data_IF_884843135712
#
_entry.id   IF_884843135712
#
_cell.length_a   1.000
_cell.length_b   1.000
_cell.length_c   1.000
_cell.angle_alpha   90.00
_cell.angle_beta   90.00
_cell.angle_gamma   90.00
#
_symmetry.space_group_name_H-M   'P 1'
#
loop_
_entity.id
_entity.type
_entity.pdbx_description
1 polymer ?
#
# COMPACT_ATOMS: atom_id res chain seq x y z
N UNK A 1 1.92 11.61 -12.61
CA UNK A 1 1.37 12.21 -11.70
C UNK A 1 1.90 12.79 -10.40
N UNK A 2 1.04 13.07 -9.30
CA UNK A 2 1.63 13.30 -8.16
C UNK A 2 0.92 12.11 -7.15
N UNK A 3 2.72 11.83 -6.76
CA UNK A 3 2.05 10.44 -5.79
C UNK A 3 1.51 10.51 -4.57
N UNK A 4 0.78 12.17 -3.67
CA UNK A 4 0.56 12.26 -2.80
C UNK A 4 -1.04 11.99 -2.69
N UNK A 5 -1.43 11.35 -3.82
CA UNK A 5 -2.79 10.53 -3.57
C UNK A 5 -3.23 9.71 -3.14
N UNK A 6 -2.10 8.73 -3.37
CA UNK A 6 -2.26 7.58 -3.06
C UNK A 6 -1.28 7.19 -1.60
N UNK A 7 -1.66 6.67 -0.35
CA UNK A 7 -0.63 6.39 0.78
C UNK A 7 -0.62 4.96 0.60
N UNK A 8 0.69 4.10 1.08
CA UNK A 8 0.88 2.93 0.94
C UNK A 8 1.27 2.51 2.16
N UNK A 9 0.76 1.72 2.82
CA UNK A 9 1.03 1.06 4.21
C UNK A 9 1.15 -0.16 4.49
N UNK A 10 1.79 -1.10 5.52
CA UNK A 10 2.19 -2.37 6.10
C UNK A 10 1.71 -2.41 7.58
N UNK A 11 1.18 -3.65 7.62
CA UNK A 11 1.72 -3.89 9.24
C UNK A 11 2.91 -4.47 9.78
N UNK A 12 3.33 -5.17 8.54
CA UNK A 12 5.22 -5.21 8.94
C UNK A 12 6.03 -4.52 8.55
N UNK A 13 6.91 -4.30 8.95
CA UNK A 13 8.00 -3.45 8.96
C UNK A 13 8.62 -3.67 7.51
N UNK A 14 9.41 -2.71 7.24
CA UNK A 14 10.10 -2.35 5.81
C UNK A 14 11.41 -2.49 6.37
N UNK A 15 12.01 -3.80 6.37
CA UNK A 15 13.49 -3.93 6.24
C UNK A 15 14.66 -3.96 5.34
N UNK A 16 13.85 -3.78 4.01
CA UNK A 16 15.11 -3.02 2.56
C UNK A 16 14.01 -2.46 1.75
N UNK A 17 14.84 -2.33 0.96
CA UNK A 17 13.92 -1.82 -0.38
C UNK A 17 13.52 -0.37 -0.70
N UNK A 18 13.11 -0.14 -1.18
CA UNK A 18 12.25 1.32 -1.51
C UNK A 18 11.57 2.11 -0.62
N UNK A 19 11.14 3.04 -0.31
CA UNK A 19 10.01 3.55 0.64
C UNK A 19 8.79 3.81 0.20
N UNK A 20 7.79 3.23 1.13
CA UNK A 20 6.35 3.03 0.41
C UNK A 20 5.80 4.01 -0.14
N UNK A 21 6.01 5.36 0.11
CA UNK A 21 5.73 6.38 -1.51
C UNK A 21 6.39 6.62 -2.44
N UNK A 22 7.59 5.40 -2.48
CA UNK A 22 8.45 5.75 -3.89
C UNK A 22 8.26 4.18 -4.51
N UNK A 23 7.62 3.54 -4.13
CA UNK A 23 7.58 1.39 -4.58
C UNK A 23 6.51 1.77 -5.68
N UNK A 24 5.83 2.08 -5.58
CA UNK A 24 4.21 2.24 -6.41
C UNK A 24 3.94 2.83 -7.22
N UNK A 25 3.78 2.33 -8.54
CA UNK A 25 3.59 3.27 -9.86
C UNK A 25 2.11 3.76 -10.00
N UNK A 26 1.62 4.68 -10.35
CA UNK A 26 0.26 4.97 -10.39
C UNK A 26 0.24 5.57 -11.49
N UNK A 27 -1.11 5.15 -12.41
CA UNK A 27 -1.63 5.06 -13.57
C UNK A 27 -2.90 5.64 -13.34
N UNK A 28 -3.28 6.64 -13.93
CA UNK A 28 -4.67 6.66 -14.60
C UNK A 28 -5.32 6.12 -15.43
N UNK A 29 -6.40 5.34 -15.60
CA UNK A 29 -7.22 4.54 -16.64
C UNK A 29 -8.28 5.61 -16.67
N UNK A 30 -9.23 5.24 -17.86
CA UNK A 30 -10.29 5.47 -18.30
C UNK A 30 -11.34 4.85 -17.28
N UNK A 31 -12.71 5.26 -16.81
CA UNK A 31 -13.36 4.09 -16.25
C UNK A 31 -13.60 2.88 -16.76
N UNK A 32 -13.14 1.89 -15.73
CA UNK A 32 -14.07 0.85 -16.28
C UNK A 32 -12.77 -0.08 -17.80
N UNK A 33 -11.99 0.80 -18.13
CA UNK A 33 -10.71 -0.12 -18.87
C UNK A 33 -9.70 -0.39 -18.12
N UNK A 34 -9.67 -2.02 -18.19
CA UNK A 34 -8.39 -2.36 -17.05
C UNK A 34 -6.86 -2.57 -18.09
N UNK A 35 -5.90 -2.07 -17.84
CA UNK A 35 -4.80 -1.91 -18.45
C UNK A 35 -3.78 -3.14 -17.75
N UNK A 36 -3.19 -3.84 -18.55
CA UNK A 36 -2.43 -4.72 -18.10
C UNK A 36 -0.69 -4.52 -18.05
N UNK A 37 0.06 -4.05 -17.14
CA UNK A 37 1.44 -3.31 -17.32
C UNK A 37 2.21 -4.72 -18.32
N UNK A 38 3.26 -4.42 -19.21
CA UNK A 38 4.06 -4.94 -19.04
C UNK A 38 5.22 -5.32 -18.09
N UNK A 39 6.09 -6.74 -17.70
CA UNK A 39 6.62 -7.01 -16.91
C UNK A 39 7.67 -6.51 -16.09
N UNK A 40 8.36 -5.54 -17.65
CA UNK A 40 9.43 -4.99 -17.84
C UNK A 40 9.40 -3.45 -17.44
N UNK A 41 7.98 -3.25 -16.89
CA UNK A 41 7.38 -1.81 -15.91
C UNK A 41 7.46 -1.82 -15.49
N UNK A 42 6.23 -3.23 -14.46
CA UNK A 42 6.32 -3.09 -13.35
C UNK A 42 6.92 -3.58 -12.02
N UNK A 43 8.24 -4.18 -12.72
CA UNK A 43 9.52 -4.67 -12.16
C UNK A 43 10.26 -3.57 -12.20
N UNK A 44 10.71 -3.14 -10.80
CA UNK A 44 12.03 -2.07 -10.79
C UNK A 44 12.84 -2.02 -9.68
N UNK A 45 14.09 -2.54 -9.94
CA UNK A 45 14.73 -2.78 -8.52
C UNK A 45 14.86 -1.61 -7.14
N UNK A 46 14.69 -0.38 -7.58
CA UNK A 46 14.38 1.21 -7.40
C UNK A 46 13.34 1.07 -6.39
N UNK A 47 11.78 0.21 -6.91
CA UNK A 47 10.92 0.02 -6.13
C UNK A 47 10.33 -0.66 -5.10
N UNK A 48 11.25 -1.86 -5.14
CA UNK A 48 11.21 -3.37 -4.55
C UNK A 48 11.11 -3.25 -3.14
N UNK A 49 10.58 -3.32 -2.52
CA UNK A 49 10.20 -3.57 -0.97
C UNK A 49 10.15 -4.94 -0.65
N UNK A 50 11.06 -4.86 0.59
CA UNK A 50 11.65 -6.31 1.41
C UNK A 50 10.53 -5.55 2.56
N UNK A 51 9.77 -6.57 3.61
CA UNK A 51 9.00 -6.22 4.56
C UNK A 51 9.28 -7.59 5.26
N UNK A 52 9.32 -7.62 6.41
CA UNK A 52 9.65 -9.08 7.05
C UNK A 52 9.05 -8.47 8.77
N UNK A 53 8.48 -9.59 8.98
CA UNK A 53 7.56 -9.44 10.65
C UNK A 53 8.22 -8.80 11.53
N UNK A 54 8.78 -7.70 12.43
CA UNK A 54 9.42 -7.68 13.40
C UNK A 54 9.41 -7.81 14.81
N UNK A 55 8.52 -8.93 14.94
CA UNK A 55 7.90 -9.09 16.51
C UNK A 55 7.52 -10.65 16.61
N UNK A 56 7.55 -11.79 15.21
CA UNK A 56 7.52 -12.59 15.24
C UNK A 56 6.03 -13.38 15.84
N UNK A 57 5.00 -12.27 15.93
CA UNK A 57 3.71 -12.38 15.92
C UNK A 57 3.14 -13.05 15.09
N UNK A 58 2.41 -13.75 15.22
CA UNK A 58 1.31 -15.22 14.13
C UNK A 58 0.25 -14.10 12.91
N UNK A 59 0.40 -12.99 13.46
CA UNK A 59 0.02 -11.94 12.18
C UNK A 59 0.29 -12.34 10.33
N UNK A 60 -0.42 -11.85 9.85
CA UNK A 60 0.12 -12.30 8.48
C UNK A 60 0.23 -10.68 8.14
N UNK A 61 1.05 -10.78 6.96
CA UNK A 61 1.30 -9.38 6.42
C UNK A 61 0.34 -8.86 6.02
N UNK A 62 -0.24 -7.36 5.88
CA UNK A 62 -1.22 -7.16 5.25
C UNK A 62 -0.34 -5.66 4.48
N UNK A 63 -0.29 -5.17 3.38
CA UNK A 63 0.09 -4.20 2.48
C UNK A 63 -1.86 -3.12 1.98
N UNK A 64 -1.62 -2.21 2.90
CA UNK A 64 -3.20 -1.43 2.52
C UNK A 64 -2.43 -0.56 1.87
N UNK A 65 -3.36 -0.27 0.82
CA UNK A 65 -3.06 0.91 -0.05
C UNK A 65 -4.51 1.97 -0.26
N UNK A 66 -4.55 3.29 0.28
CA UNK A 66 -5.39 4.06 0.59
C UNK A 66 -5.41 5.22 -0.42
N UNK A 67 -6.41 5.58 -0.94
CA UNK A 67 -6.62 6.78 -2.12
C UNK A 67 -7.57 7.48 -1.86
N UNK A 68 -7.40 8.93 -2.05
CA UNK A 68 -8.19 10.06 -1.86
C UNK A 68 -9.08 10.05 -2.41
N UNK A 69 -10.27 10.35 -2.49
CA UNK A 69 -11.85 10.14 -2.24
C UNK A 69 -12.12 10.92 -3.49
N UNK A 70 -11.80 11.72 -4.44
CA UNK A 70 -11.63 11.88 -5.75
C UNK A 70 -11.28 11.42 -6.47
N UNK A 71 -10.83 9.43 -6.10
CA UNK A 71 -10.23 8.62 -6.88
C UNK A 71 -11.18 7.32 -6.57
N UNK A 72 -11.46 6.78 -7.72
CA UNK A 72 -11.70 4.71 -7.36
C UNK A 72 -10.53 4.59 -7.75
N UNK A 73 -9.71 3.20 -6.78
CA UNK A 73 -8.98 2.47 -7.09
C UNK A 73 -9.87 1.39 -8.30
N UNK A 74 -9.30 0.90 -9.51
CA UNK A 74 -10.18 0.55 -10.74
C UNK A 74 -9.11 -1.00 -10.26
N UNK A 75 -8.00 -1.46 -10.32
CA UNK A 75 -7.45 -2.07 -10.21
C UNK A 75 -5.83 -2.00 -9.93
N UNK A 76 -4.92 -3.11 -9.68
CA UNK A 76 -3.61 -3.35 -9.03
C UNK A 76 -3.17 -4.30 -9.54
N UNK A 77 -2.29 -4.38 -10.19
CA UNK A 77 -1.13 -5.43 -10.60
C UNK A 77 -0.03 -5.10 -9.53
N UNK A 78 0.66 -6.67 -9.39
CA UNK A 78 1.56 -7.08 -8.29
C UNK A 78 2.68 -8.15 -8.71
N UNK A 79 3.91 -8.08 -8.19
CA UNK A 79 4.69 -8.96 -8.49
C UNK A 79 4.98 -9.47 -6.72
N UNK A 80 5.47 -10.35 -6.50
CA UNK A 80 6.39 -10.72 -4.60
C UNK A 80 6.13 -12.26 -4.96
N UNK A 81 6.66 -12.74 -3.63
CA UNK A 81 7.37 -14.19 -2.92
C UNK A 81 6.23 -15.34 -2.61
N UNK A 82 4.85 -14.69 -2.70
CA UNK A 82 4.00 -15.42 -2.12
C UNK A 82 3.06 -15.91 -3.13
N UNK A 83 2.61 -17.40 -3.37
CA UNK A 83 1.73 -17.56 -4.25
C UNK A 83 0.38 -17.91 -4.38
N UNK A 84 -0.03 -16.72 -2.85
CA UNK A 84 -1.32 -16.96 -2.42
C UNK A 84 -1.40 -15.56 -1.83
N UNK A 85 -2.72 -14.68 -2.25
CA UNK A 85 -3.43 -13.55 -1.25
C UNK A 85 -4.68 -13.15 -1.56
N UNK A 86 -5.27 -12.75 -0.08
CA UNK A 86 -6.52 -12.88 0.39
C UNK A 86 -6.44 -10.71 -0.21
N UNK A 87 -8.14 -10.26 -0.39
CA UNK A 87 -8.29 -9.06 -1.16
C UNK A 87 -9.26 -8.33 -0.32
N UNK A 88 -9.13 -7.50 0.01
CA UNK A 88 -10.46 -6.95 1.20
C UNK A 88 -10.90 -5.66 0.88
N UNK A 89 -11.48 -5.15 0.59
CA UNK A 89 -12.27 -3.42 0.05
C UNK A 89 -12.60 -2.65 1.24
N UNK A 90 -12.43 -1.18 0.90
CA UNK A 90 -13.17 -0.17 1.90
C UNK A 90 -12.21 -0.41 3.32
N UNK A 91 -12.91 0.72 3.88
CA UNK A 91 -12.30 0.88 5.48
C UNK A 91 -12.72 -0.27 6.60
N UNK A 92 -14.05 -1.40 6.62
CA UNK A 92 -14.20 -2.35 7.02
C UNK A 92 -13.68 -3.62 6.82
N UNK A 93 -12.33 -3.48 5.54
CA UNK A 93 -11.83 -4.56 5.10
C UNK A 93 -13.32 -5.27 5.04
N UNK A 94 -14.18 -5.74 3.81
CA UNK A 94 -14.69 -6.44 3.17
C UNK A 94 -13.96 -7.34 2.76
N UNK A 95 -13.89 -8.64 2.64
CA UNK A 95 -13.83 -9.71 2.30
C UNK A 95 -14.43 -9.94 0.90
N UNK A 96 -13.38 -10.08 -0.34
CA UNK A 96 -13.82 -10.49 -1.83
C UNK A 96 -13.25 -11.51 -2.28
N UNK A 97 -11.81 -11.65 -2.26
CA UNK A 97 -11.75 -13.62 -3.04
C UNK A 97 -9.79 -13.55 -2.35
N UNK A 98 -9.78 -14.69 -2.89
CA UNK A 98 -8.72 -15.42 -2.56
C UNK A 98 -7.89 -15.58 -3.71
N UNK A 99 -6.52 -15.00 -4.42
CA UNK A 99 -6.03 -14.59 -5.58
C UNK A 99 -5.01 -16.05 -5.49
N UNK A 100 -4.94 -16.11 -6.30
CA UNK A 100 -3.88 -17.17 -6.73
C UNK A 100 -2.63 -16.58 -8.03
N UNK A 101 -1.46 -16.34 -7.54
CA UNK A 101 -0.18 -15.69 -8.41
C UNK A 101 -0.23 -16.66 -9.65
N UNK A 102 0.01 -15.99 -10.43
CA UNK A 102 0.90 -16.60 -12.04
C UNK A 102 2.16 -16.75 -11.68
N UNK A 103 2.99 -17.87 -11.97
CA UNK A 103 4.16 -18.20 -11.43
C UNK A 103 4.69 -17.16 -12.93
N UNK A 104 5.91 -16.39 -12.69
CA UNK A 104 6.84 -15.76 -13.37
C UNK A 104 8.13 -16.28 -14.10
N UNK A 105 8.75 -17.20 -13.03
CA UNK A 105 10.03 -17.82 -13.44
C UNK A 105 9.65 -19.30 -13.28
N UNK A 106 9.65 -19.93 -15.19
CA UNK A 106 9.20 -20.89 -15.54
C UNK A 106 11.07 -21.39 -16.17
N UNK A 107 11.78 -21.57 -15.63
CA UNK A 107 13.02 -21.98 -16.22
C UNK A 107 12.89 -23.49 -15.91
N UNK A 108 12.49 -24.14 -17.38
CA UNK A 108 12.77 -25.46 -18.04
C UNK A 108 14.12 -26.43 -17.85
N UNK A 109 15.14 -25.83 -16.84
CA UNK A 109 16.08 -26.46 -16.79
C UNK A 109 16.17 -27.34 -15.65
N UNK A 110 15.94 -28.53 -15.88
CA UNK A 110 15.94 -29.55 -14.75
C UNK A 110 17.69 -29.39 -14.06
N UNK A 111 17.98 -27.89 -13.81
CA UNK A 111 19.46 -28.41 -13.01
C UNK A 111 19.26 -28.29 -11.16
N UNK A 112 19.84 -29.81 -11.15
CA UNK A 112 19.63 -30.34 -9.70
C UNK A 112 21.03 -29.65 -8.86
N UNK A 113 20.31 -28.59 -8.53
CA UNK A 113 21.10 -27.46 -7.20
C UNK A 113 20.65 -27.39 -5.99
N UNK A 114 21.15 -29.05 -5.22
CA UNK A 114 20.63 -29.36 -3.93
C UNK A 114 21.14 -27.74 -2.97
N UNK A 115 20.56 -27.35 -1.72
CA UNK A 115 20.62 -26.17 -1.12
C UNK A 115 20.33 -24.72 -1.92
N UNK A 116 19.88 -24.72 -3.39
CA UNK A 116 19.36 -23.38 -3.94
C UNK A 116 17.95 -23.32 -3.29
N UNK A 117 17.54 -22.15 -2.72
CA UNK A 117 15.91 -21.26 -2.15
C UNK A 117 15.65 -20.60 -3.52
N UNK A 118 14.76 -21.75 -4.56
CA UNK A 118 14.61 -21.22 -5.49
C UNK A 118 13.04 -20.18 -4.77
N UNK A 119 13.40 -18.67 -5.69
CA UNK A 119 12.88 -17.67 -5.54
C UNK A 119 11.88 -17.23 -6.18
N UNK A 120 10.68 -18.32 -6.51
CA UNK A 120 9.34 -18.19 -7.18
C UNK A 120 8.43 -16.72 -6.86
N UNK A 121 8.67 -16.11 -7.70
CA UNK A 121 8.02 -14.87 -8.27
C UNK A 121 6.96 -15.45 -9.09
N UNK A 122 5.46 -14.37 -8.13
CA UNK A 122 3.97 -14.86 -8.56
C UNK A 122 3.40 -13.41 -8.98
N UNK A 123 3.05 -13.25 -9.94
CA UNK A 123 2.01 -12.44 -10.33
C UNK A 123 0.77 -12.18 -10.33
N UNK A 124 0.21 -11.20 -9.78
CA UNK A 124 -1.28 -10.40 -9.78
C UNK A 124 -1.81 -9.51 -10.88
N UNK A 125 -2.83 -9.64 -11.06
CA UNK A 125 -3.79 -9.00 -12.04
C UNK A 125 -5.13 -8.96 -11.78
N UNK A 126 -5.13 -7.76 -11.17
CA UNK A 126 -6.71 -7.54 -10.26
C UNK A 126 -7.50 -6.57 -10.55
N UNK A 127 -8.45 -6.69 -10.69
CA UNK A 127 -9.68 -5.96 -11.02
C UNK A 127 -10.50 -5.82 -9.84
N UNK A 128 -11.29 -4.13 -10.13
CA UNK A 128 -12.38 -3.64 -9.00
C UNK A 128 -13.27 -3.38 -9.46
N UNK A 129 -14.03 -4.45 -9.31
CA UNK A 129 -15.51 -4.32 -9.46
C UNK A 129 -16.45 -3.03 -8.92
N UNK A 130 -16.19 -2.94 -7.74
CA UNK A 130 -16.65 -2.22 -6.83
C UNK A 130 -16.95 -1.09 -6.72
N UNK A 131 -17.66 -0.31 -7.59
CA UNK A 131 -17.69 1.21 -7.67
C UNK A 131 -17.45 2.01 -6.76
N UNK A 132 -16.50 3.17 -6.58
CA UNK A 132 -15.76 4.13 -5.14
C UNK A 132 -15.20 3.79 -4.48
N UNK A 133 -14.26 2.01 -4.52
CA UNK A 133 -13.45 1.91 -3.67
C UNK A 133 -12.01 2.84 -3.77
N UNK A 134 -11.68 2.87 -2.36
CA UNK A 134 -11.22 4.36 -2.20
C UNK A 134 -9.55 3.58 -1.04
N UNK A 135 -10.23 2.21 -0.97
CA UNK A 135 -8.92 1.42 -0.08
C UNK A 135 -9.05 -0.21 0.11
N UNK A 136 -7.75 -0.54 0.04
CA UNK A 136 -7.83 -2.37 -0.64
C UNK A 136 -6.68 -2.47 0.32
N UNK A 137 -6.95 -3.68 1.43
CA UNK A 137 -5.85 -4.23 1.66
C UNK A 137 -5.55 -5.50 1.45
N UNK A 138 -4.41 -6.10 0.69
CA UNK A 138 -4.02 -7.03 0.42
C UNK A 138 -3.47 -8.12 1.48
N UNK A 139 -3.94 -9.14 2.05
CA UNK A 139 -3.03 -10.03 3.03
C UNK A 139 -2.19 -11.10 1.97
N UNK A 140 -0.85 -11.38 2.99
CA UNK A 140 0.04 -12.61 2.60
C UNK A 140 -0.38 -13.34 3.05
N UNK A 141 -0.34 -15.01 2.62
CA UNK A 141 -1.00 -16.27 2.82
C UNK A 141 0.55 -17.21 2.73
N UNK A 142 1.45 -16.73 3.67
CA UNK A 142 2.97 -17.22 3.67
C UNK A 142 3.02 -17.56 4.27
N UNK A 143 3.91 -18.53 5.10
CA UNK A 143 4.31 -19.21 6.26
C UNK A 143 6.20 -18.61 6.67
N UNK A 144 6.63 -17.74 5.67
CA UNK A 144 7.37 -17.20 5.61
C UNK A 144 7.78 -15.41 6.06
N UNK A 145 8.74 -15.49 7.34
CA UNK A 145 8.92 -14.31 8.41
C UNK A 145 9.52 -13.34 7.23
N UNK A 146 9.25 -13.34 5.98
CA UNK A 146 9.21 -12.09 5.09
C UNK A 146 8.06 -12.63 3.68
N UNK A 147 8.21 -11.32 3.26
CA UNK A 147 7.45 -10.52 2.11
C UNK A 147 8.08 -10.14 0.90
N UNK A 148 8.89 -9.93 0.11
CA UNK A 148 9.55 -9.36 -1.03
C UNK A 148 8.36 -8.78 -2.14
N UNK A 149 8.20 -7.39 -2.47
CA UNK A 149 7.24 -7.11 -3.39
C UNK A 149 8.40 -6.25 -4.60
N UNK A 150 8.31 -7.03 -5.29
CA UNK A 150 9.09 -6.43 -6.71
C UNK A 150 8.92 -5.39 -7.45
N UNK A 151 7.11 -4.94 -7.46
CA UNK A 151 6.62 -3.95 -7.97
C UNK A 151 5.29 -4.12 -7.86
N UNK A 152 4.64 -3.24 -8.15
CA UNK A 152 3.24 -2.81 -7.66
C UNK A 152 2.82 -1.54 -8.54
N UNK A 153 1.80 -1.36 -9.06
CA UNK A 153 0.89 -0.71 -9.78
C UNK A 153 -0.41 -0.52 -9.84
N UNK A 154 -0.40 0.54 -8.84
CA UNK A 154 -2.00 1.23 -8.97
C UNK A 154 -2.47 1.67 -9.52
N UNK A 155 -3.86 1.35 -10.70
CA UNK A 155 -4.75 1.75 -11.02
C UNK A 155 -5.84 2.74 -10.92
N UNK A 156 -6.04 4.16 -11.01
CA UNK A 156 -6.69 4.67 -10.86
C UNK A 156 -7.43 5.20 -11.70
N UNK A 157 -9.36 5.72 -11.49
CA UNK A 157 -10.48 6.69 -12.00
C UNK A 157 -11.06 7.39 -11.21
N UNK A 158 -11.87 8.69 -12.09
CA UNK A 158 -11.93 9.70 -11.06
C UNK A 158 -13.22 8.58 -10.29
N UNK A 159 -13.96 9.29 -9.03
CA UNK A 159 -14.17 8.45 -8.22
C UNK A 159 -15.98 8.99 -8.91
N UNK A 160 -16.69 8.59 -9.07
CA UNK A 160 -18.35 8.88 -8.99
C UNK A 160 -18.76 8.54 -8.03
N UNK A 161 -18.66 8.49 -6.91
CA UNK A 161 -19.02 8.63 -5.37
C UNK A 161 -18.29 9.74 -4.87
N UNK A 162 -17.25 10.79 -5.62
CA UNK A 162 -16.49 11.19 -4.84
C UNK A 162 -17.06 12.77 -4.34
N UNK A 163 -18.10 12.63 -4.37
CA UNK A 163 -19.01 13.97 -3.76
C UNK A 163 -19.37 13.35 -2.89
N UNK A 164 -20.04 12.50 -2.53
CA UNK A 164 -21.23 11.79 -1.35
C UNK A 164 -19.52 11.23 -0.27
N UNK A 165 -18.32 10.96 -0.85
CA UNK A 165 -17.61 9.97 0.32
C UNK A 165 -16.54 11.04 0.24
N UNK A 166 -17.10 12.05 0.96
CA UNK A 166 -16.50 12.95 1.78
C UNK A 166 -15.99 12.55 3.46
N UNK A 167 -14.68 12.31 3.20
CA UNK A 167 -13.93 12.07 4.03
C UNK A 167 -14.26 13.42 5.78
N UNK A 168 -13.96 13.00 6.70
CA UNK A 168 -13.89 13.90 7.71
C UNK A 168 -13.08 15.03 7.62
N UNK A 169 -11.38 14.52 6.96
CA UNK A 169 -10.72 15.03 7.33
C UNK A 169 -10.51 16.10 5.81
N UNK A 170 -11.35 15.94 4.61
CA UNK A 170 -11.38 16.63 3.41
C UNK A 170 -12.68 17.78 3.41
N UNK A 171 -11.85 18.56 4.57
CA UNK A 171 -12.27 20.22 4.34
C UNK A 171 -11.72 20.66 3.40
N UNK A 172 -12.35 20.50 1.87
CA UNK A 172 -12.46 21.29 0.55
C UNK A 172 -13.86 22.11 1.44
N UNK A 173 -13.62 23.26 1.92
CA UNK A 173 -14.45 24.08 2.52
C UNK A 173 -15.65 24.52 1.54
N UNK A 174 -16.99 23.72 2.47
CA UNK A 174 -18.09 24.01 2.34
C UNK A 174 -18.46 25.56 2.28
N UNK A 175 -18.37 26.18 1.33
CA UNK A 175 -18.50 27.43 1.44
C UNK A 175 -20.19 27.97 2.21
N UNK A 176 -20.28 27.91 3.45
CA UNK A 176 -21.08 28.24 4.19
C UNK A 176 -22.11 29.36 4.11
N UNK A 177 -21.41 30.44 3.24
CA UNK A 177 -21.75 31.45 3.59
C UNK A 177 -22.35 31.39 1.73
N UNK A 178 -21.96 30.89 0.35
CA UNK A 178 -22.50 30.49 -0.40
C UNK A 178 -23.92 29.50 -0.54
N UNK A 179 -23.67 29.23 0.17
CA UNK A 179 -24.89 27.94 0.48
C UNK A 179 -25.77 28.46 1.43
N UNK A 180 -25.86 29.13 1.73
CA UNK A 180 -26.45 30.56 3.04
C UNK A 180 -27.13 31.48 2.57
N UNK A 181 -26.40 31.99 1.22
CA UNK A 181 -26.93 33.19 0.44
C UNK A 181 -27.83 32.19 -0.83
N UNK A 182 -27.68 31.11 -0.86
CA UNK A 182 -28.43 30.14 -2.08
C UNK A 182 -29.84 30.14 -1.14
N UNK A 183 -29.55 29.65 0.22
CA UNK A 183 -30.82 29.05 0.85
C UNK A 183 -31.82 30.72 1.06
N UNK A 184 -31.08 31.73 1.31
CA UNK A 184 -31.67 33.10 1.67
C UNK A 184 -32.45 33.60 0.39
N UNK A 185 -31.66 33.16 -0.89
CA UNK A 185 -32.59 34.00 -2.30
C UNK A 185 -33.28 32.69 -2.46
N UNK A 186 -33.59 31.57 -1.97
CA UNK A 186 -35.07 30.49 -1.93
C UNK A 186 -36.02 31.25 -1.50
N UNK A 187 -37.12 31.35 -2.26
CA UNK A 187 -38.62 31.53 -1.93
C UNK A 187 -39.02 30.42 -1.12
N UNK A 188 -38.49 29.73 -0.22
CA UNK A 188 -38.66 28.60 0.86
C UNK A 188 -38.57 29.03 2.30
N UNK A 189 -38.52 29.41 3.25
CA UNK A 189 -38.25 29.44 4.55
C UNK A 189 -38.43 28.38 5.13
N UNK A 190 -37.21 27.95 6.14
CA UNK A 190 -36.34 27.28 6.49
C UNK A 190 -37.22 26.20 7.41
N UNK A 191 -37.66 25.22 8.09
CA UNK A 191 -38.40 24.70 8.83
C UNK A 191 -37.38 24.59 10.11
N UNK A 192 -38.18 24.72 11.00
CA UNK A 192 -37.54 24.43 12.58
C UNK A 192 -36.94 23.46 12.65
N UNK A 193 -37.10 22.23 12.37
CA UNK A 193 -36.23 21.03 12.39
C UNK A 193 -35.41 21.08 11.50
N UNK A 194 -35.46 21.98 10.36
CA UNK A 194 -33.84 21.74 9.52
C UNK A 194 -32.90 23.17 10.26
N UNK A 195 -33.42 24.44 10.82
CA UNK A 195 -32.72 25.25 11.77
C UNK A 195 -31.80 24.66 13.07
N UNK A 196 -32.56 23.27 13.53
CA UNK A 196 -31.83 22.38 14.38
C UNK A 196 -30.58 21.47 14.07
N UNK A 197 -30.77 21.10 12.75
CA UNK A 197 -29.69 20.50 11.98
C UNK A 197 -28.54 21.31 11.90
N UNK A 198 -29.26 22.67 10.98
CA UNK A 198 -28.45 23.46 10.41
C UNK A 198 -27.33 24.61 11.51
N UNK A 199 -27.77 24.54 13.47
CA UNK A 199 -27.27 24.44 14.60
C UNK A 199 -26.27 23.52 14.59
N UNK A 200 -26.63 22.94 14.65
CA UNK A 200 -25.91 21.07 14.81
C UNK A 200 -24.55 21.03 14.02
N UNK A 201 -24.74 21.29 12.37
CA UNK A 201 -23.80 20.97 11.61
C UNK A 201 -22.81 22.30 11.85
N UNK A 202 -23.16 23.67 12.22
CA UNK A 202 -22.41 24.53 12.76
C UNK A 202 -21.55 23.99 13.79
N UNK A 203 -22.28 23.83 14.82
CA UNK A 203 -21.59 23.61 16.00
C UNK A 203 -19.82 21.90 15.58
N UNK A 204 -20.56 21.69 14.70
CA UNK A 204 -19.86 20.30 14.19
C UNK A 204 -17.95 20.91 13.71
N UNK A 205 -19.05 21.86 12.57
CA UNK A 205 -17.64 22.61 11.96
C UNK A 205 -16.69 23.58 12.99
N UNK A 206 -17.83 24.41 13.44
CA UNK A 206 -16.72 25.18 14.78
C UNK A 206 -15.95 24.43 15.95
N UNK A 207 -16.15 22.86 15.69
CA UNK A 207 -15.44 22.42 16.98
C UNK A 207 -13.89 21.91 16.10
N UNK A 208 -14.03 21.68 14.97
CA UNK A 208 -13.08 20.76 13.76
C UNK A 208 -11.22 21.08 14.20
N UNK A 209 -11.48 22.55 14.69
CA UNK A 209 -9.71 22.74 15.18
C UNK A 209 -9.06 22.36 16.71
N UNK A 210 -9.92 21.02 16.62
CA UNK A 210 -9.45 20.33 18.34
C UNK A 210 -8.94 18.83 17.98
N UNK A 211 -8.00 18.52 18.90
CA UNK A 211 -7.35 16.97 18.65
C UNK A 211 -8.59 16.12 18.67
N UNK A 212 -8.54 14.84 17.80
CA UNK A 212 -9.34 13.88 17.77
C UNK A 212 -10.01 13.21 18.95
N UNK A 213 -8.94 13.48 20.01
CA UNK A 213 -10.14 12.88 21.40
C UNK A 213 -10.78 13.42 22.25
N UNK A 214 -11.27 14.92 21.57
CA UNK A 214 -11.88 15.73 22.33
C UNK A 214 -13.45 15.65 21.67
N UNK A 215 -13.25 15.34 20.16
CA UNK A 215 -14.62 15.54 19.06
C UNK A 215 -15.66 14.34 19.85
N UNK A 216 -15.33 13.20 19.92
CA UNK A 216 -16.05 12.51 20.82
C UNK A 216 -16.80 12.39 21.79
N UNK A 217 -16.01 12.81 22.81
CA UNK A 217 -16.30 13.62 23.93
C UNK A 217 -17.63 15.26 23.71
N UNK A 218 -17.07 15.84 23.08
CA UNK A 218 -18.29 16.81 22.94
C UNK A 218 -19.12 16.85 21.95
N UNK A 219 -19.12 15.68 21.16
CA UNK A 219 -20.50 15.12 20.54
C UNK A 219 -20.91 14.22 21.41
N UNK A 220 -20.90 13.47 22.55
CA UNK A 220 -21.46 12.18 23.26
C UNK A 220 -21.95 13.30 24.34
N UNK A 221 -21.28 14.40 24.97
CA UNK A 221 -21.82 15.49 25.66
C UNK A 221 -23.54 16.27 25.63
N UNK A 222 -23.45 16.88 24.02
CA UNK A 222 -24.42 17.19 23.20
C UNK A 222 -25.54 15.88 23.01
N UNK A 223 -25.32 14.73 23.14
CA UNK A 223 -26.15 13.70 22.68
C UNK A 223 -26.91 13.21 24.44
N UNK A 224 -26.02 12.79 24.89
CA UNK A 224 -26.53 12.63 26.38
C UNK A 224 -27.30 13.98 27.28
N UNK A 225 -27.14 15.21 26.95
CA UNK A 225 -28.04 16.55 26.99
C UNK A 225 -29.43 16.54 26.44
N UNK A 226 -29.52 15.36 25.59
CA UNK A 226 -30.93 14.99 24.84
C UNK A 226 -31.58 13.77 25.51
N UNK A 227 -30.73 13.00 26.15
CA UNK A 227 -31.67 11.38 26.36
C UNK A 227 -30.84 11.70 28.24
N UNK A 228 -31.89 11.42 29.13
CA UNK A 228 -31.48 11.36 30.38
C UNK A 228 -31.85 10.07 30.72
N UNK A 229 -30.98 9.06 31.06
CA UNK A 229 -31.50 8.14 32.12
C UNK A 229 -30.46 7.58 32.25
N UNK A 230 -29.34 7.10 33.68
CA UNK A 230 -28.80 6.06 35.02
C UNK A 230 -27.64 5.94 34.60
N UNK A 231 -26.65 5.60 35.17
CA UNK A 231 -25.16 5.23 35.79
C UNK A 231 -24.72 4.17 35.17
N UNK A 232 -23.16 4.07 34.82
CA UNK A 232 -22.50 4.63 35.84
C UNK A 232 -20.88 4.41 35.40
N UNK A 233 -19.74 4.68 35.99
CA UNK A 233 -18.10 4.60 35.85
C UNK A 233 -18.06 3.19 36.73
N UNK A 234 -16.68 2.84 36.66
CA UNK A 234 -15.16 3.60 36.77
C UNK A 234 -14.19 2.55 36.88
N UNK A 235 -12.50 2.81 36.59
CA UNK A 235 -11.53 1.76 37.00
C UNK A 235 -11.07 0.67 36.52
N UNK A 236 -9.54 0.64 36.57
CA UNK A 236 -8.23 1.48 36.57
C UNK A 236 -6.96 0.48 36.40
N UNK A 237 -6.21 0.77 35.55
CA UNK A 237 -4.71 0.74 35.77
C UNK A 237 -3.48 -0.28 36.15
N UNK A 238 -2.54 -0.78 34.83
CA UNK A 238 -1.55 -1.11 35.44
C UNK A 238 -0.65 -2.08 35.85
N UNK A 239 0.55 -2.70 35.87
CA UNK A 239 1.37 -2.56 35.59
C UNK A 239 2.19 -2.73 34.35
N UNK A 240 3.61 -3.63 33.93
CA UNK A 240 4.70 -3.32 34.27
C UNK A 240 5.97 -3.58 33.91
N UNK A 241 7.41 -3.88 34.35
CA UNK A 241 8.74 -3.39 33.46
C UNK A 241 9.64 -5.61 33.60
N UNK A 242 10.68 -5.60 32.70
CA UNK A 242 11.67 -6.13 33.08
C UNK A 242 11.84 -6.60 31.62
N UNK A 243 13.05 -6.63 31.16
CA UNK A 243 13.57 -7.53 29.35
C UNK A 243 15.06 -7.08 29.53
N UNK A 244 15.67 -6.10 29.65
CA UNK A 244 16.99 -5.34 29.42
C UNK A 244 18.19 -5.99 29.23
N UNK A 245 17.82 -7.35 29.56
CA UNK A 245 19.20 -8.36 29.02
C UNK A 245 19.57 -9.52 28.12
N UNK A 246 18.06 -9.69 27.92
CA UNK A 246 18.09 -11.04 26.74
C UNK A 246 18.58 -9.98 25.09
N UNK A 247 17.93 -9.33 25.23
CA UNK A 247 17.94 -8.12 23.95
C UNK A 247 19.43 -8.25 23.23
N UNK A 248 20.42 -7.74 24.11
CA UNK A 248 21.73 -7.52 24.02
C UNK A 248 22.48 -8.94 23.24
N UNK A 249 22.47 -9.92 23.54
CA UNK A 249 23.26 -11.06 22.98
C UNK A 249 22.38 -11.75 21.81
N UNK A 250 21.16 -11.22 21.16
CA UNK A 250 20.57 -11.88 20.34
C UNK A 250 20.67 -10.87 18.97
N UNK A 251 21.25 -9.05 19.38
CA UNK A 251 21.75 -8.50 18.76
C UNK A 251 22.59 -8.69 17.83
N UNK A 252 23.63 -9.29 18.44
CA UNK A 252 25.21 -9.82 18.15
C UNK A 252 24.64 -11.16 17.02
N UNK A 253 24.14 -12.04 17.61
CA UNK A 253 23.80 -13.24 16.87
C UNK A 253 22.68 -12.32 15.36
N UNK A 254 22.20 -11.59 15.29
CA UNK A 254 21.20 -10.65 14.39
C UNK A 254 22.56 -9.99 13.50
N UNK A 255 23.25 -9.15 13.85
CA UNK A 255 24.32 -8.73 13.51
C UNK A 255 25.22 -9.65 13.05
N UNK A 256 25.91 -10.85 13.01
CA UNK A 256 26.82 -11.77 12.67
C UNK A 256 25.71 -12.62 11.37
N UNK A 257 24.63 -12.71 11.66
CA UNK A 257 23.75 -12.80 10.33
C UNK A 257 23.58 -12.30 8.93
N UNK A 258 23.41 -10.72 9.47
CA UNK A 258 23.54 -9.62 9.00
C UNK A 258 24.52 -9.49 7.49
N UNK A 259 25.68 -9.78 8.11
CA UNK A 259 27.11 -9.64 7.67
C UNK A 259 27.14 -10.90 7.07
N UNK A 260 26.91 -11.86 7.09
CA UNK A 260 27.12 -13.15 6.11
C UNK A 260 26.55 -12.95 4.89
N UNK A 261 24.78 -12.79 5.16
CA UNK A 261 23.23 -12.20 4.08
C UNK A 261 24.32 -11.27 2.92
N UNK A 262 24.71 -10.33 3.58
CA UNK A 262 25.14 -8.57 2.55
C UNK A 262 26.74 -9.34 1.91
N UNK A 263 27.54 -10.34 2.49
CA UNK A 263 28.43 -10.81 1.54
C UNK A 263 28.09 -12.11 0.35
N UNK A 264 27.26 -13.06 1.05
CA UNK A 264 26.64 -13.67 0.23
C UNK A 264 26.14 -12.56 -1.05
N UNK A 265 25.17 -11.92 -0.85
CA UNK A 265 25.04 -10.83 -2.06
C UNK A 265 25.55 -9.76 -2.62
N UNK A 266 26.88 -9.79 -2.27
CA UNK A 266 27.79 -9.12 -2.93
C UNK A 266 28.38 -9.93 -3.95
N UNK A 267 28.53 -11.10 -3.45
CA UNK A 267 29.42 -12.39 -4.31
C UNK A 267 28.32 -12.63 -5.45
N UNK A 268 27.07 -12.65 -5.26
CA UNK A 268 26.33 -12.93 -6.62
C UNK A 268 25.97 -11.38 -7.14
N UNK A 269 26.34 -10.32 -6.69
CA UNK A 269 26.32 -9.20 -7.39
C UNK A 269 27.73 -9.03 -8.40
N UNK A 270 28.83 -9.23 -7.73
CA UNK A 270 29.76 -9.24 -8.27
C UNK A 270 30.25 -10.53 -9.50
N UNK A 271 29.51 -11.61 -9.85
CA UNK A 271 29.31 -12.86 -10.48
C UNK A 271 28.41 -11.88 -11.67
N UNK A 272 26.92 -11.87 -11.23
CA UNK A 272 26.29 -10.64 -12.53
C UNK A 272 26.90 -9.96 -12.94
N UNK A 273 27.96 -8.68 -12.42
CA UNK A 273 28.76 -8.26 -13.35
C UNK A 273 29.78 -8.73 -13.90
N UNK A 274 30.32 -9.48 -13.79
CA UNK A 274 30.77 -10.43 -14.54
C UNK A 274 30.24 -11.10 -15.74
N UNK A 275 29.22 -11.72 -14.92
CA UNK A 275 28.34 -12.42 -16.53
C UNK A 275 28.13 -11.35 -17.30
N UNK A 276 27.53 -10.16 -17.13
CA UNK A 276 27.33 -8.65 -17.97
C UNK A 276 28.41 -8.30 -18.53
N UNK A 277 29.56 -8.28 -18.39
CA UNK A 277 30.88 -7.58 -18.71
C UNK A 277 31.39 -9.05 -19.91
N UNK A 278 30.79 -10.39 -19.54
CA UNK A 278 31.15 -11.05 -20.25
C UNK A 278 30.47 -11.24 -21.87
N UNK A 279 29.14 -11.35 -21.35
CA UNK A 279 28.35 -10.77 -22.46
C UNK A 279 28.69 -10.11 -23.31
N UNK A 280 28.74 -8.53 -22.69
CA UNK A 280 29.05 -7.33 -23.56
C UNK A 280 30.34 -7.53 -24.32
N UNK A 281 31.38 -8.14 -24.01
CA UNK A 281 32.56 -8.45 -24.61
C UNK A 281 31.99 -9.18 -25.71
N UNK A 282 31.38 -10.49 -25.48
CA UNK A 282 31.39 -11.34 -26.47
C UNK A 282 30.66 -10.99 -27.45
N UNK A 283 29.88 -9.65 -27.16
CA UNK A 283 28.89 -8.61 -28.41
C UNK A 283 30.01 -7.73 -29.07
N UNK A 284 30.66 -7.67 -28.45
CA UNK A 284 31.81 -6.15 -28.79
C UNK A 284 32.43 -7.11 -29.84
N UNK A 285 33.03 -7.89 -29.46
CA UNK A 285 34.09 -9.25 -30.39
C UNK A 285 33.38 -9.42 -32.13
N UNK A 286 32.02 -9.94 -31.46
CA UNK A 286 30.79 -10.48 -32.79
C UNK A 286 30.98 -8.67 -33.48
N UNK A 287 30.56 -8.03 -32.92
CA UNK A 287 30.34 -5.97 -34.14
C UNK A 287 32.10 -6.07 -34.60
N UNK A 288 33.09 -5.97 -33.85
CA UNK A 288 34.38 -6.16 -34.31
C UNK A 288 34.84 -6.88 -35.46
N UNK A 289 34.33 -8.41 -35.41
CA UNK A 289 34.05 -9.50 -36.27
C UNK A 289 33.54 -9.10 -37.88
N UNK A 290 32.09 -8.29 -37.44
CA UNK A 290 31.70 -7.98 -38.54
C UNK A 290 32.28 -6.57 -39.43
N UNK A 291 32.47 -5.73 -38.80
CA UNK A 291 33.35 -4.27 -39.31
C UNK A 291 34.53 -5.20 -39.53
N UNK A 292 35.77 -5.88 -39.69
CA UNK A 292 36.94 -6.69 -40.14
C UNK A 292 36.25 -7.03 -41.82
N UNK A 293 35.22 -8.21 -41.55
CA UNK A 293 34.53 -8.40 -42.54
C UNK A 293 33.98 -7.61 -43.76
N UNK A 294 33.42 -6.49 -43.25
CA UNK A 294 33.28 -5.12 -44.35
C UNK A 294 34.53 -4.87 -44.48
N UNK A 295 35.34 -4.23 -43.71
CA UNK A 295 36.80 -3.79 -44.17
C UNK A 295 37.23 -5.04 -45.28
N UNK A 296 37.50 -5.81 -45.27
CA UNK A 296 38.02 -6.79 -46.01
C UNK A 296 36.99 -7.53 -47.51
N UNK A 297 36.06 -6.04 -47.34
CA UNK A 297 35.53 -6.43 -49.18
C UNK A 297 35.27 -5.16 -50.13
N UNK A 298 36.20 -4.18 -49.64
CA UNK A 298 36.61 -3.30 -50.62
C UNK A 298 37.96 -3.67 -51.03
#
# INVERSE_FOLDING_TARGET
MNKNYIQLTSNWSRSGGCDFHEAFLCQTADPDIFIKPPLDQLLDENRAILLSNPKLEEEKCELCAQLFPHYKIQAFNMVCNVPKIEIFQGPLKEYVETAYGLLINETDDEAESLNNLELHCYRYDVEVDKSGVTEITIRFLTALSEVCIFGICIQIAPNPNGITSLTPNTVGIINVENVQTMLANSARKTTAPAEKYKKFLEAIIKSGNSSAAKSSAFVNHNFKALNQHDESEDRLRQTNLNNDKIEFEMIRHLMDHIDLRFKEFESVIQQRINEIEERQSVKLDRILNMLEKQQKSD
#
